data_IF_374516513006
#
_entry.id   IF_374516513006
#
_cell.length_a   1.000
_cell.length_b   1.000
_cell.length_c   1.000
_cell.angle_alpha   90.00
_cell.angle_beta   90.00
_cell.angle_gamma   90.00
#
_symmetry.space_group_name_H-M   'P 1'
#
loop_
_entity.id
_entity.type
_entity.pdbx_description
1 polymer ?
#
# COMPACT_ATOMS: atom_id res chain seq x y z
N UNK A 1 -71.11 -31.57 9.73
CA UNK A 1 -71.11 -29.76 9.56
C UNK A 1 -69.63 -29.06 9.85
N UNK A 2 -69.19 -28.60 8.77
CA UNK A 2 -68.04 -27.56 8.87
C UNK A 2 -66.94 -27.40 10.11
N UNK A 3 -66.14 -27.51 10.03
CA UNK A 3 -65.32 -25.68 9.68
C UNK A 3 -63.25 -26.44 9.13
N UNK A 4 -63.09 -25.82 8.01
CA UNK A 4 -61.62 -25.60 7.92
C UNK A 4 -61.03 -24.79 8.31
N UNK A 5 -59.95 -24.97 8.85
CA UNK A 5 -58.84 -23.94 9.19
C UNK A 5 -57.25 -24.12 8.24
N UNK A 6 -57.34 -23.00 7.94
CA UNK A 6 -56.02 -23.30 6.93
C UNK A 6 -55.26 -22.68 8.03
N UNK A 7 -53.85 -23.57 8.17
CA UNK A 7 -52.87 -22.99 8.07
C UNK A 7 -51.44 -22.42 7.27
N UNK A 8 -51.47 -21.61 7.79
CA UNK A 8 -49.92 -20.74 6.64
C UNK A 8 -49.07 -21.62 7.06
N UNK A 9 -48.18 -21.81 6.21
CA UNK A 9 -46.52 -22.39 6.63
C UNK A 9 -45.85 -20.72 6.72
N UNK A 10 -45.11 -20.48 7.93
CA UNK A 10 -44.29 -19.67 8.77
C UNK A 10 -43.44 -19.50 7.75
N UNK A 11 -42.78 -18.26 7.15
CA UNK A 11 -41.38 -18.29 6.24
C UNK A 11 -40.65 -17.70 7.18
N UNK A 12 -39.17 -18.46 6.93
CA UNK A 12 -38.10 -18.06 8.61
C UNK A 12 -37.40 -17.04 8.05
N UNK A 13 -37.50 -16.10 9.00
CA UNK A 13 -36.59 -14.42 8.71
C UNK A 13 -35.49 -15.34 8.57
N UNK A 14 -34.54 -14.81 7.76
CA UNK A 14 -33.45 -14.98 7.42
C UNK A 14 -32.69 -13.97 8.28
N UNK A 15 -31.59 -14.05 9.38
CA UNK A 15 -30.93 -13.19 10.32
C UNK A 15 -30.12 -12.07 9.13
N UNK A 16 -30.16 -11.13 9.50
CA UNK A 16 -29.54 -9.58 9.49
C UNK A 16 -28.31 -9.72 9.15
N UNK A 17 -27.59 -9.69 7.95
CA UNK A 17 -26.19 -9.13 7.48
C UNK A 17 -25.52 -8.95 8.54
N UNK A 18 -24.15 -8.76 8.91
CA UNK A 18 -23.76 -8.03 9.54
C UNK A 18 -23.37 -6.64 8.69
N UNK A 19 -23.92 -5.89 9.33
CA UNK A 19 -23.43 -4.33 9.04
C UNK A 19 -22.18 -4.06 9.04
N UNK A 20 -21.11 -3.40 7.64
CA UNK A 20 -19.56 -3.41 7.79
C UNK A 20 -19.44 -2.31 8.71
N UNK A 21 -18.68 -2.46 9.79
CA UNK A 21 -18.40 -2.06 10.88
C UNK A 21 -17.01 -0.76 9.74
N UNK A 22 -17.54 0.55 9.79
CA UNK A 22 -16.63 1.17 9.71
C UNK A 22 -15.38 1.52 10.09
N UNK A 23 -14.26 1.07 10.07
CA UNK A 23 -13.02 0.95 10.99
C UNK A 23 -12.13 3.11 10.64
N UNK A 24 -12.70 3.50 11.49
CA UNK A 24 -12.14 4.77 11.58
C UNK A 24 -10.06 4.66 11.41
N UNK A 25 -10.00 4.86 9.77
CA UNK A 25 -8.79 5.08 9.05
C UNK A 25 -8.42 6.81 10.04
N UNK A 26 -7.52 6.58 10.95
CA UNK A 26 -7.04 8.10 11.75
C UNK A 26 -6.01 8.97 10.46
N UNK A 27 -6.66 9.31 9.55
CA UNK A 27 -6.00 9.98 8.85
C UNK A 27 -5.58 11.26 9.41
N UNK A 28 -4.46 11.82 10.08
CA UNK A 28 -3.41 13.07 10.41
C UNK A 28 -3.75 13.93 9.49
N UNK A 29 -4.15 14.60 9.31
CA UNK A 29 -4.54 15.95 8.45
C UNK A 29 -3.51 16.80 8.71
N UNK A 30 -2.66 17.09 7.67
CA UNK A 30 -1.46 18.20 8.10
C UNK A 30 -1.99 19.15 7.35
N UNK A 31 -2.08 20.27 7.51
CA UNK A 31 -2.59 21.66 7.17
C UNK A 31 -1.75 22.04 6.36
N UNK A 32 -1.69 22.21 4.86
CA UNK A 32 -0.86 22.83 4.80
C UNK A 32 -1.55 24.52 3.51
N UNK A 33 -0.93 25.68 4.05
CA UNK A 33 -1.41 27.00 4.35
C UNK A 33 -1.00 27.27 2.76
N UNK A 34 -2.21 27.19 1.99
CA UNK A 34 -1.99 27.97 0.39
C UNK A 34 -1.91 29.55 0.81
N UNK A 35 -1.07 30.24 0.30
CA UNK A 35 -1.03 31.48 0.64
C UNK A 35 -1.20 32.32 -1.06
N UNK A 36 -2.00 32.42 -1.48
CA UNK A 36 -2.54 32.62 -3.07
C UNK A 36 -2.26 34.03 -3.03
N UNK A 37 -1.36 34.63 -4.27
CA UNK A 37 -0.47 35.87 -4.45
C UNK A 37 -1.58 36.17 -5.68
N UNK A 38 -1.90 37.15 -5.62
CA UNK A 38 -2.81 37.57 -6.77
C UNK A 38 -1.62 38.94 -7.57
N UNK A 39 -1.61 38.74 -9.05
CA UNK A 39 -0.55 39.27 -9.70
C UNK A 39 -1.54 40.86 -9.72
N UNK A 40 -1.48 42.24 -10.11
CA UNK A 40 -1.90 43.38 -10.26
C UNK A 40 -1.25 43.54 -11.63
N UNK A 41 -2.82 43.70 -12.52
CA UNK A 41 -2.51 44.70 -13.62
C UNK A 41 -1.58 46.26 -13.82
N UNK A 42 -1.04 46.05 -14.87
CA UNK A 42 -0.37 47.23 -15.22
C UNK A 42 -0.62 47.69 -16.47
N UNK A 43 -1.56 48.49 -16.73
CA UNK A 43 -1.53 48.37 -18.47
C UNK A 43 -0.81 50.14 -18.74
N UNK A 44 -0.04 50.28 -18.96
CA UNK A 44 0.34 50.93 -20.39
C UNK A 44 1.14 50.31 -21.60
N UNK A 45 0.45 50.58 -22.83
CA UNK A 45 0.24 51.99 -23.58
C UNK A 45 1.47 52.58 -24.70
N UNK A 46 1.30 51.98 -25.60
CA UNK A 46 2.21 52.82 -26.66
C UNK A 46 1.73 53.39 -27.88
N UNK A 47 1.94 54.67 -28.00
CA UNK A 47 1.46 55.08 -29.45
C UNK A 47 2.47 55.44 -30.57
N UNK A 48 1.60 54.87 -31.41
CA UNK A 48 2.88 54.82 -32.97
C UNK A 48 3.71 56.22 -33.11
N UNK A 49 5.16 56.41 -33.75
CA UNK A 49 5.09 57.00 -34.72
C UNK A 49 6.94 56.56 -35.46
N UNK A 50 6.83 56.67 -37.01
CA UNK A 50 7.52 57.25 -37.99
C UNK A 50 9.22 56.90 -37.86
N UNK A 51 9.58 56.13 -39.24
CA UNK A 51 10.55 55.78 -40.00
C UNK A 51 11.65 56.94 -39.49
N UNK A 52 12.61 55.83 -39.76
CA UNK A 52 13.14 55.70 -41.31
C UNK A 52 14.83 55.67 -41.11
N UNK A 53 15.42 54.59 -42.18
CA UNK A 53 16.75 54.43 -42.68
C UNK A 53 18.52 54.66 -41.73
N UNK A 54 19.06 53.31 -41.60
CA UNK A 54 20.41 53.74 -41.73
C UNK A 54 21.09 52.55 -41.35
N UNK A 55 21.79 51.72 -42.04
CA UNK A 55 23.04 50.80 -41.60
C UNK A 55 23.38 49.38 -41.01
N UNK A 56 23.27 48.47 -42.35
CA UNK A 56 23.78 46.87 -41.23
C UNK A 56 25.35 47.32 -40.82
N UNK A 57 25.18 46.56 -39.94
CA UNK A 57 25.94 45.55 -39.18
C UNK A 57 26.43 44.09 -39.03
N UNK A 58 27.21 43.71 -39.20
CA UNK A 58 27.56 42.30 -39.07
C UNK A 58 27.56 41.35 -37.96
N UNK A 59 26.71 40.16 -38.46
CA UNK A 59 27.05 38.77 -37.23
C UNK A 59 27.71 38.55 -36.48
N UNK A 60 27.64 39.82 -35.27
CA UNK A 60 28.30 39.14 -33.78
C UNK A 60 28.35 37.73 -32.94
N UNK A 61 29.09 37.34 -32.61
CA UNK A 61 29.47 35.87 -32.50
C UNK A 61 28.57 36.10 -31.11
N UNK A 62 27.73 33.96 -31.17
CA UNK A 62 27.29 34.00 -29.29
C UNK A 62 28.30 34.20 -28.41
N UNK A 63 27.60 34.51 -27.21
CA UNK A 63 28.53 34.33 -25.94
C UNK A 63 27.83 32.75 -25.97
N UNK A 64 29.23 31.95 -25.16
CA UNK A 64 29.52 30.56 -24.79
C UNK A 64 28.68 30.28 -23.61
N UNK A 65 27.65 29.16 -23.46
CA UNK A 65 27.14 28.62 -22.92
C UNK A 65 28.24 28.32 -21.48
N UNK A 66 27.51 28.99 -20.13
CA UNK A 66 28.10 28.45 -19.12
C UNK A 66 27.80 27.01 -18.80
N UNK A 67 29.14 26.01 -18.44
CA UNK A 67 28.88 24.73 -18.09
C UNK A 67 27.77 24.47 -16.76
N UNK A 68 26.66 23.54 -16.55
CA UNK A 68 25.97 23.29 -15.50
C UNK A 68 26.84 22.89 -14.30
N UNK A 69 26.71 23.37 -13.02
CA UNK A 69 27.59 22.58 -12.13
C UNK A 69 27.30 20.78 -11.82
N UNK A 70 28.33 20.53 -11.80
CA UNK A 70 28.41 19.13 -11.85
C UNK A 70 28.06 18.30 -10.05
N UNK A 71 27.45 17.27 -10.43
CA UNK A 71 26.96 16.50 -9.40
C UNK A 71 27.70 16.26 -8.09
N UNK A 72 27.81 17.04 -6.53
CA UNK A 72 28.47 16.85 -5.56
C UNK A 72 28.53 15.64 -4.82
N UNK A 73 29.53 14.71 -5.32
CA UNK A 73 29.46 13.30 -4.69
C UNK A 73 28.73 13.47 -3.06
N UNK A 74 28.17 12.12 -2.85
CA UNK A 74 27.69 12.05 -2.11
C UNK A 74 28.17 11.66 -0.79
N UNK A 75 28.48 11.87 0.38
CA UNK A 75 29.48 11.79 1.13
C UNK A 75 29.83 10.76 1.57
N UNK A 76 30.74 9.87 1.66
CA UNK A 76 31.68 8.19 1.68
C UNK A 76 30.86 8.19 3.61
N UNK A 77 30.30 6.58 3.25
CA UNK A 77 29.89 6.06 4.70
C UNK A 77 30.80 6.67 5.93
N UNK A 78 30.82 6.94 7.08
CA UNK A 78 31.81 6.61 7.84
C UNK A 78 32.31 5.24 8.12
N UNK A 79 33.59 5.33 8.52
CA UNK A 79 34.00 3.89 8.22
C UNK A 79 33.57 3.50 9.76
N UNK A 80 33.47 2.16 9.51
CA UNK A 80 32.45 1.48 10.52
C UNK A 80 33.55 -0.11 10.31
N UNK A 81 34.65 -0.99 11.20
CA UNK A 81 35.49 -2.01 10.96
C UNK A 81 35.30 -3.02 11.56
N UNK A 82 34.63 -2.98 12.70
CA UNK A 82 33.70 -4.61 13.21
C UNK A 82 32.33 -4.83 12.85
N UNK A 83 31.42 -3.71 12.02
CA UNK A 83 30.94 -4.00 11.20
C UNK A 83 28.88 -4.06 12.54
N UNK A 84 30.06 -3.50 14.13
CA UNK A 84 28.90 -3.43 15.14
C UNK A 84 27.39 -2.35 14.68
N UNK A 85 27.72 -1.68 13.59
CA UNK A 85 27.09 -0.34 13.27
C UNK A 85 26.81 0.95 14.02
N UNK A 86 27.95 1.03 14.57
CA UNK A 86 27.87 2.28 15.05
C UNK A 86 29.59 2.73 14.24
N UNK A 87 29.64 3.98 13.85
CA UNK A 87 30.95 3.99 13.25
C UNK A 87 32.00 4.55 14.46
N UNK A 88 33.26 3.77 13.44
CA UNK A 88 34.40 3.81 14.26
C UNK A 88 34.92 5.36 15.39
N UNK A 89 34.06 6.69 14.79
CA UNK A 89 34.45 7.76 15.44
C UNK A 89 33.60 7.95 16.16
N UNK A 90 32.21 7.26 16.39
CA UNK A 90 31.58 7.44 17.56
C UNK A 90 31.69 5.87 18.37
N UNK A 91 32.15 5.69 18.05
CA UNK A 91 32.42 3.93 19.24
C UNK A 91 33.56 4.17 19.90
N UNK A 92 33.07 3.70 21.37
CA UNK A 92 33.76 3.40 22.34
C UNK A 92 35.15 2.06 22.21
N UNK A 93 34.49 1.02 21.31
CA UNK A 93 35.05 0.07 21.17
C UNK A 93 34.97 -0.44 19.71
N UNK A 94 36.05 0.35 18.84
CA UNK A 94 36.03 0.26 17.34
C UNK A 94 35.96 -1.20 16.89
N UNK A 95 36.47 -1.90 17.56
CA UNK A 95 37.12 -3.48 17.55
C UNK A 95 36.25 -4.99 18.07
N UNK A 96 35.31 -4.54 18.76
CA UNK A 96 33.83 -4.83 19.39
C UNK A 96 32.94 -5.45 18.98
N UNK A 97 32.89 -6.41 17.88
CA UNK A 97 31.37 -7.08 17.21
C UNK A 97 30.03 -6.65 17.91
N UNK A 98 30.57 -7.01 18.99
CA UNK A 98 29.51 -7.28 19.99
C UNK A 98 28.76 -5.79 20.61
N UNK A 99 29.89 -4.65 20.88
CA UNK A 99 28.99 -3.68 20.91
C UNK A 99 27.76 -2.82 20.35
N UNK A 100 26.83 -4.15 19.54
CA UNK A 100 25.79 -3.88 19.49
C UNK A 100 24.94 -2.90 19.72
N UNK A 101 24.44 -1.82 19.08
CA UNK A 101 23.44 -0.79 19.41
C UNK A 101 22.12 -1.60 19.93
N UNK A 102 21.48 -1.51 21.20
CA UNK A 102 19.91 -2.17 21.10
C UNK A 102 19.14 -1.22 21.58
N UNK A 103 17.66 -1.84 20.87
CA UNK A 103 17.07 -0.97 21.40
C UNK A 103 16.19 -1.06 22.97
N UNK A 104 16.03 0.15 23.33
CA UNK A 104 15.86 0.09 24.85
C UNK A 104 14.31 -0.50 25.11
N UNK A 105 13.85 -0.69 26.18
CA UNK A 105 12.78 -1.24 26.55
C UNK A 105 11.44 -0.84 26.03
N UNK A 106 10.68 -1.12 25.25
CA UNK A 106 9.37 -0.14 24.44
C UNK A 106 7.70 -0.31 24.86
N UNK A 107 7.31 0.27 25.45
CA UNK A 107 6.04 -0.59 26.21
C UNK A 107 4.92 0.29 25.52
N UNK A 108 4.04 -0.79 24.94
CA UNK A 108 3.07 -0.55 24.84
C UNK A 108 1.69 -1.87 25.90
N UNK A 109 0.90 -0.41 25.06
CA UNK A 109 -0.50 -0.54 26.06
C UNK A 109 -1.38 -1.32 24.77
N UNK A 110 -1.68 -2.17 25.93
CA UNK A 110 -2.44 -3.38 24.65
C UNK A 110 -4.07 -4.05 25.00
N UNK A 111 -5.08 -4.13 24.15
CA UNK A 111 -6.31 -4.41 24.61
C UNK A 111 -6.68 -5.92 24.32
N UNK A 112 -7.48 -6.45 25.25
CA UNK A 112 -7.62 -8.03 25.00
C UNK A 112 -8.90 -8.23 25.14
N UNK A 113 -9.87 -9.30 24.40
CA UNK A 113 -11.44 -9.18 24.68
C UNK A 113 -12.16 -9.46 25.81
N UNK A 114 -10.59 -9.61 26.73
CA UNK A 114 -11.47 -9.74 28.67
C UNK A 114 -11.19 -8.85 29.53
N UNK A 115 -10.29 -7.65 28.97
CA UNK A 115 -10.22 -6.59 30.49
C UNK A 115 -10.39 -5.45 29.63
N UNK A 116 -11.03 -4.52 30.29
CA UNK A 116 -11.69 -2.73 30.06
C UNK A 116 -10.14 -2.79 30.59
N UNK A 117 -10.06 -1.51 29.40
CA UNK A 117 -8.52 -1.11 29.98
C UNK A 117 -7.20 -0.88 29.39
N UNK A 118 -7.26 -1.93 29.08
CA UNK A 118 -5.80 -2.56 28.69
C UNK A 118 -4.49 -3.16 29.69
N UNK A 119 -3.68 -3.69 29.24
CA UNK A 119 -2.34 -4.04 29.61
C UNK A 119 -0.97 -3.24 29.26
N UNK A 120 -0.09 -2.93 30.49
CA UNK A 120 1.20 -2.25 29.71
C UNK A 120 1.99 -3.73 29.61
N UNK A 121 2.68 -3.61 28.17
CA UNK A 121 3.56 -4.50 28.11
C UNK A 121 5.41 -3.77 27.57
N UNK A 122 6.18 -4.55 28.26
CA UNK A 122 7.36 -4.10 28.06
C UNK A 122 8.28 -4.84 27.25
N UNK A 123 8.58 -4.71 25.96
CA UNK A 123 8.90 -5.52 25.08
C UNK A 123 10.69 -4.79 24.71
N UNK A 124 11.35 -6.23 25.28
CA UNK A 124 12.99 -5.83 25.13
C UNK A 124 13.18 -6.26 23.79
N UNK A 125 14.77 -6.49 23.79
CA UNK A 125 15.47 -6.65 22.64
C UNK A 125 15.65 -8.03 23.23
N UNK A 126 15.26 -9.12 22.26
CA UNK A 126 15.34 -10.56 22.22
C UNK A 126 17.21 -11.27 21.81
N UNK A 127 17.61 -12.23 22.17
CA UNK A 127 18.65 -12.52 21.54
C UNK A 127 19.68 -12.75 20.72
N UNK A 128 18.50 -12.42 19.30
CA UNK A 128 18.64 -12.76 17.90
C UNK A 128 18.72 -10.62 17.32
N UNK A 129 18.83 -9.94 18.10
CA UNK A 129 18.43 -8.67 18.13
C UNK A 129 17.04 -8.17 17.64
N UNK A 130 16.32 -8.80 18.07
CA UNK A 130 15.16 -8.79 17.50
C UNK A 130 14.07 -8.20 18.75
N UNK A 131 12.78 -7.74 18.53
CA UNK A 131 12.17 -7.38 19.55
C UNK A 131 11.30 -8.72 20.09
N UNK A 132 11.04 -9.32 21.08
CA UNK A 132 10.55 -10.12 22.39
C UNK A 132 9.70 -10.32 22.63
N UNK A 133 8.35 -10.64 21.71
CA UNK A 133 6.76 -10.05 22.16
C UNK A 133 6.59 -11.43 22.70
N UNK A 134 7.24 -12.30 23.27
CA UNK A 134 6.55 -13.93 23.80
C UNK A 134 5.49 -13.75 25.13
N UNK A 135 5.73 -12.40 25.72
CA UNK A 135 4.79 -12.46 26.72
C UNK A 135 3.59 -11.55 26.45
N UNK A 136 3.79 -11.15 25.46
CA UNK A 136 2.75 -9.72 24.57
C UNK A 136 2.06 -11.26 24.60
N UNK A 137 2.35 -12.46 22.95
CA UNK A 137 1.79 -12.91 22.33
C UNK A 137 0.42 -13.94 23.52
N UNK A 138 1.24 -13.72 24.11
CA UNK A 138 0.86 -15.59 25.41
C UNK A 138 -0.95 -14.58 25.90
N UNK A 139 -1.34 -13.18 25.74
CA UNK A 139 -2.52 -13.04 26.39
C UNK A 139 -3.19 -12.39 25.21
N UNK A 140 -2.55 -12.74 23.68
CA UNK A 140 -3.04 -12.47 22.33
C UNK A 140 -3.84 -11.33 22.71
N UNK A 141 -3.35 -10.53 22.57
CA UNK A 141 -3.87 -8.75 22.29
C UNK A 141 -4.74 -8.62 21.02
N UNK A 142 -5.56 -7.73 20.51
CA UNK A 142 -6.73 -7.54 19.79
C UNK A 142 -5.92 -6.01 19.11
N UNK A 143 -4.95 -4.95 19.98
CA UNK A 143 -4.63 -3.73 19.57
C UNK A 143 -3.46 -3.87 20.49
N UNK A 144 -2.91 -3.24 19.82
CA UNK A 144 -1.51 -2.40 20.92
C UNK A 144 -1.08 -0.80 20.29
N UNK A 145 -1.27 -0.05 21.51
CA UNK A 145 -0.18 1.32 20.83
C UNK A 145 0.87 1.50 21.54
N UNK A 146 1.83 1.84 20.98
CA UNK A 146 2.75 2.30 21.53
C UNK A 146 2.86 3.35 22.67
N UNK A 147 3.61 3.77 23.84
CA UNK A 147 3.73 4.73 24.54
C UNK A 147 4.89 5.02 24.74
N UNK A 148 4.89 7.01 24.10
CA UNK A 148 6.12 7.30 24.18
C UNK A 148 6.04 7.85 22.81
N UNK A 149 7.71 7.55 22.29
CA UNK A 149 8.23 7.88 21.30
C UNK A 149 9.40 6.78 20.67
N UNK A 150 9.10 6.64 19.72
CA UNK A 150 10.28 5.01 19.45
C UNK A 150 11.29 5.59 18.31
N UNK A 151 13.00 5.59 18.62
CA UNK A 151 13.85 5.55 17.83
C UNK A 151 14.22 4.27 16.96
N UNK A 152 14.78 4.48 15.75
CA UNK A 152 15.27 3.59 15.39
C UNK A 152 16.88 3.42 15.55
N UNK A 153 16.88 2.24 16.09
CA UNK A 153 18.49 1.80 16.92
C UNK A 153 19.15 1.04 16.37
N UNK A 154 18.33 -0.45 15.89
CA UNK A 154 19.23 -1.32 15.91
C UNK A 154 19.49 -1.49 14.32
N UNK A 155 20.43 -2.67 13.79
CA UNK A 155 20.93 -3.01 12.29
C UNK A 155 19.25 -3.57 11.49
N UNK A 156 18.50 -4.27 12.81
CA UNK A 156 17.19 -5.18 12.03
C UNK A 156 16.00 -3.55 11.80
N UNK A 157 16.20 -2.53 12.98
CA UNK A 157 14.90 -1.69 12.72
C UNK A 157 15.14 -0.98 11.96
N UNK A 158 16.82 -0.73 11.09
CA UNK A 158 16.86 0.05 10.07
C UNK A 158 16.45 -0.69 8.89
N UNK A 159 16.67 -2.23 8.73
CA UNK A 159 16.04 -2.66 7.58
C UNK A 159 14.42 -2.84 7.45
N UNK A 160 13.48 -2.98 8.53
CA UNK A 160 12.67 -2.86 8.60
C UNK A 160 11.88 -1.42 8.07
N UNK A 161 12.81 -0.28 8.70
CA UNK A 161 12.52 0.80 8.28
C UNK A 161 12.41 1.41 6.61
N UNK A 162 13.39 0.66 6.47
CA UNK A 162 14.33 0.90 4.52
C UNK A 162 12.76 -0.27 3.50
N UNK A 163 12.18 -1.48 4.18
CA UNK A 163 10.99 -2.04 3.73
C UNK A 163 10.44 -1.73 3.92
N UNK A 164 9.51 -1.36 4.87
CA UNK A 164 8.34 -0.33 5.18
C UNK A 164 8.11 0.64 3.74
N UNK A 165 9.26 1.25 3.80
CA UNK A 165 9.40 2.90 3.05
C UNK A 165 8.57 3.96 3.73
N UNK A 166 8.39 3.14 4.76
CA UNK A 166 7.77 4.94 5.38
C UNK A 166 8.80 5.79 5.18
N UNK A 167 8.45 7.37 5.34
CA UNK A 167 9.11 8.86 5.53
C UNK A 167 9.54 9.02 6.68
N UNK A 168 8.79 8.85 8.25
CA UNK A 168 8.47 9.83 9.35
C UNK A 168 9.57 9.40 10.14
N UNK A 169 10.88 8.49 9.29
CA UNK A 169 11.75 7.73 10.46
C UNK A 169 11.18 7.18 12.15
N UNK A 170 9.54 6.65 11.67
CA UNK A 170 8.94 6.00 12.74
C UNK A 170 8.74 4.52 12.26
N UNK A 171 8.70 3.62 13.06
CA UNK A 171 8.03 1.77 13.12
C UNK A 171 7.33 2.13 14.07
N UNK A 172 6.81 2.67 14.99
CA UNK A 172 5.94 2.55 15.58
C UNK A 172 4.82 1.35 14.99
N UNK A 173 3.92 1.83 14.29
CA UNK A 173 3.24 0.92 13.93
C UNK A 173 3.90 -1.02 13.27
N UNK A 174 4.57 -0.80 13.00
CA UNK A 174 5.86 -2.21 12.91
C UNK A 174 5.51 -3.07 13.96
N UNK A 175 5.78 -2.26 15.35
CA UNK A 175 5.93 -2.71 16.61
C UNK A 175 4.61 -3.32 17.17
N UNK A 176 3.25 -2.43 16.96
CA UNK A 176 2.28 -2.72 17.15
C UNK A 176 1.43 -4.00 16.37
N UNK A 177 2.03 -3.84 15.14
CA UNK A 177 1.57 -5.02 14.12
C UNK A 177 2.12 -6.18 15.00
N UNK A 178 3.25 -6.10 15.41
CA UNK A 178 4.24 -7.37 15.96
C UNK A 178 3.28 -7.39 17.06
N UNK A 179 3.06 -6.90 17.96
CA UNK A 179 2.58 -7.46 19.28
C UNK A 179 0.79 -7.79 18.89
N UNK A 180 0.23 -7.80 18.28
CA UNK A 180 -1.28 -7.82 18.07
C UNK A 180 -1.67 -9.16 17.27
N UNK A 181 -2.20 -10.28 17.75
CA UNK A 181 -2.90 -11.54 17.90
C UNK A 181 -4.39 -11.42 17.48
N UNK A 182 -4.71 -10.29 16.73
CA UNK A 182 -5.99 -10.27 16.65
C UNK A 182 -6.63 -11.55 16.05
N UNK A 183 -7.54 -12.30 16.16
CA UNK A 183 -8.37 -13.10 15.18
C UNK A 183 -9.33 -12.59 13.99
N UNK A 184 -9.39 -11.93 14.32
CA UNK A 184 -9.72 -10.80 13.03
C UNK A 184 -8.98 -9.67 11.87
N UNK A 185 -7.72 -10.11 12.29
CA UNK A 185 -6.67 -9.73 11.30
C UNK A 185 -7.18 -9.90 10.07
N UNK A 186 -6.96 -9.17 8.95
CA UNK A 186 -7.29 -9.73 7.80
C UNK A 186 -5.88 -9.72 6.91
N UNK A 187 -4.65 -9.40 7.68
CA UNK A 187 -3.95 -10.08 6.69
C UNK A 187 -3.41 -11.63 7.25
N UNK A 188 -4.15 -12.26 8.70
CA UNK A 188 -4.64 -13.67 8.87
C UNK A 188 -5.73 -14.26 8.06
N UNK A 189 -6.59 -13.59 7.12
CA UNK A 189 -7.78 -14.14 6.56
C UNK A 189 -7.63 -14.96 5.16
N UNK A 190 -8.10 -16.33 5.17
CA UNK A 190 -8.12 -17.01 4.30
C UNK A 190 -8.08 -16.46 2.73
N UNK A 191 -7.18 -16.32 1.86
CA UNK A 191 -7.71 -16.00 0.37
C UNK A 191 -6.91 -14.50 0.58
N UNK A 192 -6.86 -13.58 1.38
CA UNK A 192 -6.13 -12.21 1.55
C UNK A 192 -5.28 -12.39 0.53
N UNK A 193 -5.53 -11.13 -0.26
CA UNK A 193 -3.95 -10.87 -1.43
C UNK A 193 -3.09 -9.39 -0.65
N UNK A 194 -2.03 -9.18 -0.55
CA UNK A 194 -1.85 -7.94 0.39
C UNK A 194 -1.91 -6.85 -1.15
N UNK A 195 -1.85 -5.87 -0.91
CA UNK A 195 -1.60 -5.14 -2.01
C UNK A 195 0.10 -4.26 -1.90
N UNK A 196 0.31 -3.86 -3.26
CA UNK A 196 1.21 -3.47 -3.66
C UNK A 196 1.90 -2.35 -2.37
N UNK A 197 0.69 -1.87 -2.00
CA UNK A 197 1.10 -0.74 -0.66
C UNK A 197 1.54 -1.52 0.46
N UNK A 198 0.45 -2.36 1.15
CA UNK A 198 0.62 -3.18 1.93
C UNK A 198 1.64 -4.26 2.38
N UNK A 199 2.09 -4.61 0.99
CA UNK A 199 3.33 -6.20 0.73
C UNK A 199 4.58 -5.20 1.38
N UNK A 200 5.19 -4.15 1.28
CA UNK A 200 6.48 -3.28 2.02
C UNK A 200 6.14 -3.62 3.46
N UNK A 201 4.81 -3.00 4.05
CA UNK A 201 4.94 -3.01 5.82
C UNK A 201 4.46 -4.25 6.69
N UNK A 202 3.97 -5.29 5.85
CA UNK A 202 4.04 -6.54 6.56
C UNK A 202 5.31 -7.27 6.02
N UNK A 203 6.16 -6.99 5.12
CA UNK A 203 7.24 -7.46 5.18
C UNK A 203 8.34 -7.04 6.49
N UNK A 204 8.28 -5.96 6.57
CA UNK A 204 8.88 -4.99 7.55
C UNK A 204 8.75 -5.36 8.63
N UNK A 205 7.52 -5.61 9.11
CA UNK A 205 6.80 -6.65 10.46
C UNK A 205 7.33 -7.92 10.60
N UNK A 206 7.46 -8.58 9.43
CA UNK A 206 8.27 -9.60 9.46
C UNK A 206 9.49 -9.95 9.38
N UNK A 207 10.33 -8.36 9.39
CA UNK A 207 11.79 -8.47 9.97
C UNK A 207 11.22 -8.66 11.04
N UNK A 208 10.99 -7.66 11.71
CA UNK A 208 10.96 -6.85 13.35
C UNK A 208 10.44 -8.56 13.72
N UNK A 209 9.43 -9.15 13.65
CA UNK A 209 9.11 -10.47 14.73
C UNK A 209 8.68 -11.66 13.39
N UNK A 210 9.38 -12.52 12.98
CA UNK A 210 9.84 -13.68 12.36
C UNK A 210 8.78 -14.47 12.68
N UNK A 211 8.72 -14.53 14.00
CA UNK A 211 8.01 -15.65 14.95
C UNK A 211 6.36 -15.06 15.09
N UNK A 212 5.95 -14.16 15.06
CA UNK A 212 4.85 -13.54 14.97
C UNK A 212 3.99 -15.00 14.78
N UNK A 213 2.49 -15.19 15.64
CA UNK A 213 1.80 -16.30 15.37
C UNK A 213 0.99 -16.60 14.22
N UNK A 214 0.94 -15.59 13.69
CA UNK A 214 0.23 -15.61 11.60
C UNK A 214 1.48 -14.73 11.15
N UNK A 215 2.79 -15.11 11.52
CA UNK A 215 3.73 -14.65 10.15
C UNK A 215 3.06 -15.86 9.04
N UNK A 216 3.44 -17.11 9.31
CA UNK A 216 2.66 -18.05 8.20
C UNK A 216 1.85 -17.72 7.64
N UNK A 217 0.44 -17.15 7.82
CA UNK A 217 -0.45 -17.02 6.81
C UNK A 217 -0.05 -14.54 6.26
N UNK A 218 0.20 -14.53 7.10
CA UNK A 218 1.07 -12.85 6.18
C UNK A 218 2.09 -13.28 5.42
N UNK A 219 2.88 -14.53 4.89
CA UNK A 219 3.63 -14.29 4.06
C UNK A 219 2.32 -15.07 2.86
N UNK A 220 1.71 -15.87 3.70
CA UNK A 220 0.89 -16.36 2.03
C UNK A 220 -0.11 -15.32 1.43
N UNK A 221 -0.20 -13.74 2.25
CA UNK A 221 -1.15 -12.90 2.14
C UNK A 221 0.32 -12.18 1.16
N UNK A 222 1.36 -12.07 1.37
CA UNK A 222 2.18 -11.66 0.76
C UNK A 222 2.39 -12.44 -0.94
N UNK A 223 2.35 -13.45 -0.60
CA UNK A 223 2.79 -14.16 -2.04
C UNK A 223 1.64 -13.92 -3.12
N UNK A 224 0.21 -14.22 -2.27
CA UNK A 224 -0.73 -13.91 -3.07
C UNK A 224 -0.77 -12.58 -4.26
N UNK A 225 -0.35 -11.66 -3.09
CA UNK A 225 -0.38 -10.26 -3.36
C UNK A 225 0.24 -10.43 -4.55
N UNK A 226 2.03 -10.45 -4.81
CA UNK A 226 2.83 -10.58 -5.22
C UNK A 226 2.14 -11.14 -6.77
N UNK A 227 1.62 -12.26 -6.66
CA UNK A 227 1.26 -12.92 -7.89
C UNK A 227 0.00 -12.74 -8.57
N UNK A 228 -0.62 -11.64 -7.55
CA UNK A 228 -1.52 -10.53 -8.44
C UNK A 228 -0.69 -9.44 -8.99
N UNK A 229 0.10 -8.57 -8.53
CA UNK A 229 0.64 -7.57 -8.80
C UNK A 229 1.22 -7.87 -10.49
N UNK A 230 2.03 -9.30 -10.23
CA UNK A 230 2.89 -9.42 -11.43
C UNK A 230 1.59 -9.50 -12.79
N UNK A 231 0.45 -10.34 -12.14
CA UNK A 231 -0.29 -10.48 -13.16
C UNK A 231 -1.12 -9.30 -13.65
N UNK A 232 -1.66 -8.10 -13.18
CA UNK A 232 -1.58 -6.56 -13.40
C UNK A 232 -0.93 -5.74 -14.16
N UNK A 233 0.32 -5.92 -13.71
CA UNK A 233 1.84 -5.23 -14.63
C UNK A 233 1.83 -5.98 -16.08
N UNK A 234 1.54 -7.50 -16.28
CA UNK A 234 1.19 -8.24 -17.38
C UNK A 234 -0.08 -8.03 -18.37
N UNK A 235 -1.12 -7.10 -17.68
CA UNK A 235 -2.38 -6.58 -18.24
C UNK A 235 -3.15 -7.96 -18.21
N UNK A 236 -2.77 -8.93 -17.35
CA UNK A 236 -3.78 -10.26 -16.97
C UNK A 236 -4.31 -10.24 -15.83
N UNK A 237 -4.43 -9.02 -14.99
CA UNK A 237 -5.48 -8.96 -13.93
C UNK A 237 -5.82 -7.43 -13.90
N UNK A 238 -7.58 -7.07 -14.16
CA UNK A 238 -7.77 -6.41 -14.23
C UNK A 238 -9.20 -6.02 -13.38
N UNK A 239 -9.92 -4.81 -13.21
CA UNK A 239 -11.15 -4.24 -12.27
C UNK A 239 -11.75 -4.25 -13.63
N UNK A 240 -13.09 -3.49 -13.24
CA UNK A 240 -13.97 -2.27 -14.00
C UNK A 240 -13.33 -1.45 -14.57
N UNK A 241 -13.74 -0.70 -15.67
CA UNK A 241 -13.38 0.24 -16.41
C UNK A 241 -12.84 -0.12 -18.26
N UNK A 242 -12.49 0.92 -18.80
CA UNK A 242 -12.30 0.36 -20.64
C UNK A 242 -10.68 0.82 -21.03
N UNK A 243 -10.50 -0.84 -21.10
CA UNK A 243 -9.12 -0.88 -21.73
C UNK A 243 -8.88 -1.01 -23.23
N UNK A 244 -7.44 -1.19 -23.59
CA UNK A 244 -7.42 -1.25 -24.62
C UNK A 244 -6.68 -2.60 -25.02
N UNK A 245 -6.64 -3.46 -25.88
CA UNK A 245 -6.45 -5.01 -26.11
C UNK A 245 -5.16 -4.90 -26.18
N UNK A 246 -4.23 -5.35 -25.90
CA UNK A 246 -3.10 -5.95 -26.26
C UNK A 246 -1.90 -4.72 -25.90
N UNK A 247 -2.68 -3.51 -25.67
CA UNK A 247 -1.98 -1.89 -24.73
C UNK A 247 -1.94 -2.33 -23.15
N UNK A 248 -3.35 -2.10 -22.77
CA UNK A 248 -3.73 -2.07 -21.34
C UNK A 248 -3.62 -3.43 -20.70
N UNK A 249 -4.48 -4.20 -21.67
CA UNK A 249 -4.70 -4.99 -21.08
C UNK A 249 -4.37 -6.81 -22.57
N UNK A 250 -4.00 -7.73 -21.69
CA UNK A 250 -3.37 -8.67 -23.16
C UNK A 250 -4.90 -9.63 -23.17
N UNK A 251 -4.84 -10.37 -24.27
CA UNK A 251 -5.97 -11.28 -25.08
C UNK A 251 -5.88 -12.57 -24.11
N UNK A 252 -6.69 -13.00 -23.80
CA UNK A 252 -7.31 -14.32 -23.03
C UNK A 252 -8.45 -14.87 -22.66
N UNK A 253 -8.50 -15.77 -22.28
CA UNK A 253 -10.01 -16.31 -20.97
C UNK A 253 -9.88 -15.56 -19.63
N UNK A 254 -10.48 -14.58 -19.57
CA UNK A 254 -10.64 -14.33 -18.08
C UNK A 254 -12.04 -14.63 -17.70
N UNK A 255 -12.15 -14.66 -16.23
CA UNK A 255 -12.88 -15.19 -15.48
C UNK A 255 -13.27 -13.87 -14.03
N UNK A 256 -14.43 -13.90 -13.51
CA UNK A 256 -14.78 -13.37 -12.53
C UNK A 256 -15.52 -14.17 -11.47
N UNK A 257 -15.75 -13.80 -10.12
CA UNK A 257 -16.69 -14.53 -9.36
C UNK A 257 -17.71 -13.79 -8.14
N UNK A 258 -18.47 -14.30 -8.01
CA UNK A 258 -19.75 -14.08 -7.55
C UNK A 258 -20.00 -12.56 -7.97
N UNK A 259 -20.46 -11.82 -8.75
CA UNK A 259 -20.95 -11.09 -9.37
C UNK A 259 -22.29 -10.11 -9.02
N UNK A 260 -22.72 -9.38 -8.62
CA UNK A 260 -24.06 -8.54 -9.24
C UNK A 260 -23.77 -7.07 -10.09
N UNK A 261 -25.23 -7.58 -11.09
CA UNK A 261 -25.02 -6.16 -11.84
C UNK A 261 -23.91 -5.91 -12.77
N UNK A 262 -23.10 -7.14 -13.35
CA UNK A 262 -21.84 -6.97 -14.36
C UNK A 262 -22.72 -7.05 -15.26
N UNK A 263 -21.91 -5.52 -15.90
CA UNK A 263 -22.11 -6.00 -17.39
C UNK A 263 -20.55 -5.49 -18.60
N UNK A 264 -20.49 -6.47 -19.33
CA UNK A 264 -19.16 -6.63 -19.78
C UNK A 264 -18.95 -6.21 -21.45
N UNK A 265 -18.24 -5.51 -21.92
CA UNK A 265 -18.51 -5.59 -23.89
C UNK A 265 -17.23 -5.74 -24.32
N UNK A 266 -17.27 -6.03 -25.11
CA UNK A 266 -16.06 -6.69 -26.68
C UNK A 266 -16.39 -5.11 -27.41
N UNK A 267 -15.30 -4.56 -28.07
CA UNK A 267 -15.24 -3.36 -28.82
C UNK A 267 -14.15 -3.77 -30.20
N UNK A 268 -14.66 -3.19 -31.40
CA UNK A 268 -13.95 -3.02 -32.14
C UNK A 268 -13.39 -1.53 -32.66
N UNK A 269 -12.53 -1.21 -33.63
CA UNK A 269 -11.47 -0.14 -33.35
C UNK A 269 -12.61 1.07 -33.75
N UNK A 270 -14.00 0.92 -34.13
CA UNK A 270 -14.43 1.98 -34.24
C UNK A 270 -15.83 2.19 -33.30
N UNK A 271 -15.51 1.60 -32.06
CA UNK A 271 -16.04 1.70 -30.33
C UNK A 271 -17.39 1.11 -31.20
N UNK A 272 -17.96 0.14 -31.83
CA UNK A 272 -18.74 -0.53 -31.63
C UNK A 272 -18.93 -1.81 -31.46
N UNK A 273 -19.85 -2.16 -30.18
CA UNK A 273 -19.85 -3.71 -29.52
C UNK A 273 -20.20 -4.81 -30.83
N UNK A 274 -18.82 -5.60 -29.86
CA UNK A 274 -18.85 -6.88 -30.94
C UNK A 274 -19.44 -7.45 -30.41
N UNK A 275 -19.38 -7.97 -28.90
CA UNK A 275 -19.90 -8.74 -27.98
C UNK A 275 -20.24 -8.37 -26.52
N UNK A 276 -21.27 -8.51 -25.77
CA UNK A 276 -21.57 -7.96 -24.87
C UNK A 276 -22.34 -8.84 -23.85
N UNK A 277 -22.68 -8.81 -22.53
CA UNK A 277 -23.03 -9.28 -21.56
C UNK A 277 -23.58 -8.50 -20.15
N UNK A 278 -24.99 -8.26 -19.80
CA UNK A 278 -25.41 -7.95 -18.90
C UNK A 278 -26.50 -9.15 -17.81
N UNK A 279 -25.95 -9.39 -16.79
CA UNK A 279 -25.89 -10.05 -15.45
C UNK A 279 -26.95 -9.70 -14.08
N UNK A 280 -27.47 -9.82 -13.57
CA UNK A 280 -28.28 -9.53 -12.63
C UNK A 280 -27.47 -10.01 -11.41
N UNK A 281 -26.89 -11.53 -11.19
CA UNK A 281 -25.60 -11.93 -10.40
C UNK A 281 -25.23 -13.35 -11.05
N UNK A 282 -24.33 -13.63 -11.11
CA UNK A 282 -23.58 -14.93 -11.46
C UNK A 282 -22.47 -15.38 -10.68
N UNK A 283 -22.29 -16.47 -9.92
CA UNK A 283 -21.04 -17.57 -9.54
C UNK A 283 -19.89 -17.28 -10.06
N UNK A 284 -20.12 -17.40 -11.37
CA UNK A 284 -19.21 -17.22 -12.39
C UNK A 284 -19.67 -16.23 -13.72
N UNK A 285 -18.56 -15.39 -14.26
CA UNK A 285 -18.53 -15.51 -15.55
C UNK A 285 -17.26 -15.20 -16.25
N UNK A 286 -17.34 -15.70 -17.97
CA UNK A 286 -15.98 -15.95 -18.57
C UNK A 286 -16.77 -15.33 -19.66
N UNK A 287 -15.19 -15.01 -20.32
CA UNK A 287 -15.28 -14.34 -21.22
C UNK A 287 -13.69 -14.10 -21.65
N UNK A 288 -13.72 -14.63 -23.57
CA UNK A 288 -12.53 -14.36 -23.99
C UNK A 288 -12.84 -12.92 -25.31
N UNK A 289 -11.58 -12.43 -24.56
CA UNK A 289 -11.07 -11.60 -25.03
C UNK A 289 -10.03 -11.75 -25.79
N UNK A 290 -10.62 -11.64 -27.65
CA UNK A 290 -9.47 -12.09 -28.83
C UNK A 290 -8.31 -10.60 -28.99
N UNK A 291 -7.67 -11.12 -29.76
CA UNK A 291 -6.05 -10.36 -30.02
C UNK A 291 -6.90 -9.29 -31.07
N UNK A 292 -7.99 -9.74 -31.66
CA UNK A 292 -8.76 -8.79 -32.97
C UNK A 292 -9.64 -7.61 -32.14
N UNK A 293 -9.92 -7.57 -30.54
CA UNK A 293 -10.87 -7.13 -30.22
C UNK A 293 -9.84 -5.75 -30.06
N UNK A 294 -10.64 -4.58 -29.67
CA UNK A 294 -9.80 -2.91 -29.80
C UNK A 294 -9.74 -2.75 -28.30
N UNK A 295 -11.13 -2.44 -27.47
CA UNK A 295 -11.25 -2.53 -25.91
C UNK A 295 -12.05 -3.43 -25.64
N UNK A 296 -11.65 -3.00 -24.35
CA UNK A 296 -12.91 -4.53 -23.48
C UNK A 296 -13.31 -3.37 -22.73
N UNK A 297 -14.23 -3.16 -21.93
CA UNK A 297 -14.78 -2.54 -20.89
C UNK A 297 -15.91 -3.44 -20.12
N UNK A 298 -15.91 -3.14 -19.06
CA UNK A 298 -16.90 -3.65 -17.56
C UNK A 298 -17.00 -3.07 -16.82
N UNK A 299 -18.52 -3.07 -15.95
CA UNK A 299 -18.80 -2.51 -14.61
C UNK A 299 -19.27 -3.78 -14.12
N UNK A 300 -19.26 -3.46 -12.76
CA UNK A 300 -19.88 -4.03 -11.93
C UNK A 300 -19.34 -6.04 -12.10
N UNK A 301 -18.33 -6.36 -12.40
CA UNK A 301 -17.84 -6.86 -12.86
C UNK A 301 -16.61 -7.33 -11.81
N UNK A 302 -16.48 -6.75 -10.41
CA UNK A 302 -15.36 -7.16 -9.88
C UNK A 302 -13.91 -7.21 -10.62
N UNK A 303 -13.26 -8.30 -10.18
CA UNK A 303 -11.94 -8.31 -10.77
C UNK A 303 -11.42 -9.47 -11.91
N UNK A 304 -11.34 -9.58 -13.01
CA UNK A 304 -10.91 -10.14 -14.50
C UNK A 304 -9.48 -10.96 -13.73
N UNK A 305 -10.11 -12.14 -13.71
CA UNK A 305 -8.40 -12.92 -13.78
C UNK A 305 -7.88 -13.90 -14.65
N UNK A 306 -7.18 -14.15 -14.96
CA UNK A 306 -6.88 -15.16 -16.18
C UNK A 306 -7.49 -16.77 -15.78
N UNK A 307 -8.32 -17.18 -16.54
CA UNK A 307 -9.09 -18.57 -16.19
C UNK A 307 -8.08 -20.04 -16.13
N UNK A 308 -7.87 -20.41 -15.18
CA UNK A 308 -7.05 -21.49 -14.86
C UNK A 308 -7.62 -22.86 -15.31
#
# INVERSE_FOLDING_TARGET
MARHRHTIPSTPTRANSPVASTLRISRHAGTILVTLLLPALALTGCGDDIKAAGSSPTPSASPSASPSPSPTPSPTPPSDRDADGIPDTSDTYPDDPKNIPQQVPVNLQCDTESLSGGSLFTVHGGKDGRPDFTEVWAVKPTSCDLIGSLNIVTAIEQQAYKVSKYDEQDISTLYEMCAEVDPDDVYAEAGFAASSEQIPEINAALILCPKHPYAKKWRQAVQRGQADADLEAQGRLFGSGTYRVGKEIKPGTYVTHDVEGCYWERQNSSGNIIDNYFTNGARRVQVTIRSSDYAFNSENCGEWRPAR
#
